data_IF_249888308497
#
_entry.id   IF_249888308497
#
_cell.length_a   1.000
_cell.length_b   1.000
_cell.length_c   1.000
_cell.angle_alpha   90.00
_cell.angle_beta   90.00
_cell.angle_gamma   90.00
#
_symmetry.space_group_name_H-M   'P 1'
#
loop_
_entity.id
_entity.type
_entity.pdbx_description
1 polymer ?
#
# COMPACT_ATOMS: atom_id res chain seq x y z
N UNK A 1 3.49 9.83 -9.76
CA UNK A 1 4.03 9.94 -10.87
C UNK A 1 5.05 10.79 -11.16
N UNK A 2 5.03 12.08 -10.45
CA UNK A 2 5.65 13.21 -10.60
C UNK A 2 7.25 12.74 -10.70
N UNK A 3 7.36 11.92 -9.57
CA UNK A 3 8.68 11.89 -9.23
C UNK A 3 9.00 10.35 -10.17
N UNK A 4 8.49 9.98 -10.55
CA UNK A 4 8.96 8.65 -11.34
C UNK A 4 9.31 9.19 -12.33
N UNK A 5 8.45 10.13 -13.48
CA UNK A 5 8.59 10.79 -14.52
C UNK A 5 10.12 12.07 -14.23
N UNK A 6 10.26 12.87 -12.95
CA UNK A 6 11.45 13.14 -12.85
C UNK A 6 12.99 12.36 -12.77
N UNK A 7 12.80 11.46 -12.81
CA UNK A 7 14.06 10.84 -12.70
C UNK A 7 14.01 9.58 -14.14
N UNK A 8 12.88 9.52 -14.69
CA UNK A 8 13.03 9.07 -16.62
C UNK A 8 12.35 7.68 -16.64
N UNK A 9 12.12 6.98 -14.79
CA UNK A 9 11.19 5.91 -14.84
C UNK A 9 10.10 5.71 -15.74
N UNK A 10 9.35 6.93 -15.53
CA UNK A 10 7.92 6.08 -15.73
C UNK A 10 7.98 5.75 -17.38
N UNK A 11 8.87 6.24 -18.17
CA UNK A 11 8.90 5.87 -19.74
C UNK A 11 9.55 4.23 -20.00
N UNK A 12 9.58 3.37 -18.65
CA UNK A 12 9.86 2.53 -18.49
C UNK A 12 8.67 1.27 -18.33
N UNK A 13 7.52 2.08 -17.36
CA UNK A 13 6.29 1.07 -17.36
C UNK A 13 5.97 1.00 -18.39
N UNK A 14 5.60 -0.36 -18.01
CA UNK A 14 4.40 -0.63 -19.17
C UNK A 14 2.94 -0.19 -19.14
N UNK A 15 2.70 0.96 -19.92
CA UNK A 15 1.43 1.83 -19.73
C UNK A 15 0.10 1.16 -19.37
N UNK A 16 0.17 0.43 -20.47
CA UNK A 16 -0.66 -0.77 -20.76
C UNK A 16 -1.37 -1.38 -18.89
N UNK A 17 -0.59 -1.67 -18.00
CA UNK A 17 -0.27 -2.24 -16.91
C UNK A 17 -0.67 -0.83 -16.22
N UNK A 18 -1.01 0.42 -16.90
CA UNK A 18 -1.27 1.17 -15.05
C UNK A 18 -2.28 1.94 -15.69
N UNK A 19 -2.91 2.30 -14.90
CA UNK A 19 -4.60 2.69 -14.58
C UNK A 19 -4.60 3.96 -14.01
N UNK A 20 -5.46 4.87 -14.48
CA UNK A 20 -5.29 5.86 -14.06
C UNK A 20 -7.09 5.93 -13.28
N UNK A 21 -7.42 6.83 -12.87
CA UNK A 21 -8.58 6.45 -12.25
C UNK A 21 -9.40 8.24 -11.69
N UNK A 22 -10.45 8.53 -11.64
CA UNK A 22 -10.86 9.92 -11.68
C UNK A 22 -11.92 10.10 -10.32
N UNK A 23 -12.74 8.76 -9.95
CA UNK A 23 -13.55 8.94 -8.89
C UNK A 23 -13.50 7.64 -8.09
N UNK A 24 -13.78 7.78 -6.96
CA UNK A 24 -13.67 7.40 -5.28
C UNK A 24 -14.74 6.99 -4.99
N UNK A 25 -15.45 5.97 -4.59
CA UNK A 25 -16.35 5.54 -3.86
C UNK A 25 -16.79 4.94 -2.44
N UNK A 26 -17.02 5.62 -1.24
CA UNK A 26 -16.42 5.45 0.07
C UNK A 26 -17.88 5.27 0.92
N UNK A 27 -18.07 4.10 1.01
CA UNK A 27 -19.37 4.24 1.92
C UNK A 27 -19.37 3.26 3.59
N UNK A 28 -20.09 3.75 4.36
CA UNK A 28 -20.21 2.67 5.45
C UNK A 28 -20.90 1.29 5.61
N UNK A 29 -20.74 0.37 5.41
CA UNK A 29 -21.59 -1.24 5.18
C UNK A 29 -23.00 -1.09 6.18
N UNK A 30 -22.85 -0.24 7.50
CA UNK A 30 -23.52 -0.76 8.48
C UNK A 30 -24.78 0.43 8.59
N UNK A 31 -24.46 1.65 7.64
CA UNK A 31 -25.75 3.03 7.66
C UNK A 31 -25.74 2.71 6.48
N UNK A 32 -24.96 2.42 5.10
CA UNK A 32 -24.89 2.66 3.90
C UNK A 32 -24.71 4.45 3.18
N UNK A 33 -24.14 5.19 4.69
CA UNK A 33 -24.11 6.56 4.35
C UNK A 33 -22.68 6.40 3.52
N UNK A 34 -22.48 7.36 2.39
CA UNK A 34 -21.55 7.40 1.15
C UNK A 34 -20.91 8.70 1.30
N UNK A 35 -19.88 9.06 0.22
CA UNK A 35 -19.32 9.90 0.24
C UNK A 35 -18.68 9.59 -1.49
N UNK A 36 -18.42 10.28 -2.71
CA UNK A 36 -18.48 10.49 -3.55
C UNK A 36 -17.04 11.46 -4.22
N UNK A 37 -15.88 10.80 -3.93
CA UNK A 37 -14.90 11.38 -4.36
C UNK A 37 -14.38 11.72 -6.07
N UNK A 38 -15.50 12.55 -6.78
CA UNK A 38 -15.13 13.14 -8.08
C UNK A 38 -14.14 14.53 -8.47
N UNK A 39 -13.22 14.14 -9.44
CA UNK A 39 -12.30 15.02 -9.59
C UNK A 39 -12.66 15.04 -11.20
N UNK A 40 -13.74 14.44 -11.86
CA UNK A 40 -14.25 14.73 -13.30
C UNK A 40 -15.16 16.11 -12.82
N UNK A 41 -15.96 16.17 -12.20
CA UNK A 41 -17.06 16.96 -11.67
C UNK A 41 -16.69 18.57 -11.86
N UNK A 42 -14.99 19.10 -11.66
CA UNK A 42 -14.93 20.32 -11.37
C UNK A 42 -13.78 20.37 -13.10
N UNK A 43 -13.89 19.38 -13.96
CA UNK A 43 -12.67 20.01 -15.22
C UNK A 43 -14.05 20.53 -16.61
N UNK A 44 -13.37 21.41 -17.13
CA UNK A 44 -13.42 21.66 -19.01
C UNK A 44 -14.01 20.57 -19.45
N UNK A 45 -14.83 20.56 -20.52
CA UNK A 45 -14.78 19.55 -21.26
C UNK A 45 -13.58 19.00 -22.59
N UNK A 46 -12.50 19.93 -22.41
CA UNK A 46 -11.53 19.98 -23.38
C UNK A 46 -9.95 19.73 -22.10
N UNK A 47 -9.84 19.83 -20.88
CA UNK A 47 -9.06 19.50 -20.63
C UNK A 47 -8.71 18.24 -19.89
N UNK A 48 -7.62 17.82 -19.94
CA UNK A 48 -7.14 16.69 -19.30
C UNK A 48 -7.81 16.35 -18.28
N UNK A 49 -8.81 15.05 -17.94
CA UNK A 49 -9.83 15.15 -16.36
C UNK A 49 -8.73 14.85 -15.42
N UNK A 50 -8.55 15.61 -14.53
CA UNK A 50 -8.02 15.21 -13.13
C UNK A 50 -7.99 14.31 -12.65
N UNK A 51 -6.64 13.20 -12.29
CA UNK A 51 -6.56 12.14 -11.97
C UNK A 51 -6.49 12.31 -10.11
N UNK A 52 -7.51 10.93 -9.54
CA UNK A 52 -6.92 10.96 -8.25
C UNK A 52 -5.42 10.01 -8.15
N UNK A 53 -5.82 9.16 -8.80
CA UNK A 53 -4.18 8.37 -8.95
C UNK A 53 -4.10 7.47 -9.79
N UNK A 54 -2.93 7.18 -10.02
CA UNK A 54 -2.90 5.72 -11.20
C UNK A 54 -2.10 4.79 -10.15
N UNK A 55 -2.60 3.79 -10.67
CA UNK A 55 -2.80 2.18 -10.46
C UNK A 55 -1.91 1.42 -11.09
N UNK A 56 -1.18 0.75 -10.55
CA UNK A 56 -0.01 -0.06 -11.44
C UNK A 56 0.56 -1.05 -10.16
N UNK A 57 0.96 -2.62 -11.14
CA UNK A 57 1.54 -3.51 -10.39
C UNK A 57 3.22 -3.36 -9.97
N UNK A 58 3.37 -3.45 -8.93
CA UNK A 58 4.54 -3.65 -8.10
C UNK A 58 5.32 -4.33 -8.85
N UNK A 59 5.17 -5.04 -9.94
CA UNK A 59 6.22 -5.66 -10.58
C UNK A 59 6.43 -5.20 -11.75
N UNK A 60 5.49 -4.22 -12.34
CA UNK A 60 5.59 -3.37 -13.51
C UNK A 60 6.54 -2.11 -12.82
N UNK A 61 6.51 -1.30 -11.79
CA UNK A 61 7.06 -0.71 -11.26
C UNK A 61 8.50 -1.09 -11.02
N UNK A 62 8.62 -2.26 -10.30
CA UNK A 62 10.03 -2.74 -9.88
C UNK A 62 10.97 -2.55 -11.60
N UNK A 63 10.24 -3.90 -12.86
CA UNK A 63 10.73 -3.87 -13.82
C UNK A 63 11.15 -2.01 -14.28
N UNK A 64 10.37 -1.24 -15.00
CA UNK A 64 10.52 -0.15 -15.12
C UNK A 64 11.69 0.60 -14.45
N UNK A 65 11.93 0.39 -13.05
CA UNK A 65 13.03 0.91 -12.76
C UNK A 65 14.00 0.49 -12.63
N UNK A 66 14.29 -1.11 -12.44
CA UNK A 66 15.53 -1.78 -13.12
C UNK A 66 15.85 -1.56 -14.63
N UNK A 67 15.03 -1.54 -15.27
CA UNK A 67 15.09 -0.91 -17.02
C UNK A 67 15.66 0.82 -17.09
N UNK A 68 15.33 1.67 -16.34
CA UNK A 68 15.74 2.65 -16.12
C UNK A 68 17.02 2.76 -15.87
N UNK A 69 17.33 1.77 -14.83
CA UNK A 69 18.86 1.98 -14.46
C UNK A 69 19.46 1.57 -15.54
N UNK A 70 19.08 0.11 -16.34
CA UNK A 70 19.99 -0.64 -17.27
C UNK A 70 20.30 0.57 -18.60
N UNK A 71 19.11 1.55 -18.92
CA UNK A 71 19.24 2.26 -20.15
C UNK A 71 19.95 3.60 -19.75
N UNK A 72 20.22 3.91 -18.42
CA UNK A 72 21.84 5.17 -18.12
C UNK A 72 22.60 4.93 -18.32
N UNK A 73 23.02 3.30 -18.27
CA UNK A 73 24.56 3.02 -18.90
C UNK A 73 25.35 3.61 -18.08
N UNK A 74 24.55 3.59 -16.79
CA UNK A 74 26.26 4.74 -15.73
C UNK A 74 26.85 3.22 -14.43
N UNK A 75 27.98 3.18 -15.38
CA UNK A 75 28.96 2.17 -14.88
C UNK A 75 29.04 2.50 -13.19
N UNK A 76 28.90 3.49 -12.64
CA UNK A 76 28.81 3.63 -11.12
C UNK A 76 27.65 2.95 -10.55
N UNK A 77 27.31 2.67 -10.70
CA UNK A 77 25.95 1.97 -10.42
C UNK A 77 26.14 0.16 -10.24
N UNK A 78 26.01 -0.18 -9.25
CA UNK A 78 26.32 -2.22 -9.44
C UNK A 78 24.82 -2.48 -8.66
N UNK A 79 24.29 -3.65 -9.11
CA UNK A 79 23.20 -4.23 -8.66
C UNK A 79 23.62 -5.72 -8.73
N UNK A 80 23.32 -5.94 -7.22
CA UNK A 80 23.79 -7.60 -6.76
C UNK A 80 22.57 -8.12 -6.33
N UNK A 81 22.65 -9.17 -7.49
CA UNK A 81 21.36 -9.82 -7.57
C UNK A 81 21.10 -10.99 -6.89
N UNK A 82 20.21 -11.65 -6.37
CA UNK A 82 20.25 -12.92 -6.00
C UNK A 82 21.86 -12.69 -4.36
N UNK A 83 21.69 -11.77 -3.85
CA UNK A 83 22.36 -11.52 -2.62
C UNK A 83 22.14 -11.50 -1.57
N UNK A 84 22.28 -11.45 -0.16
CA UNK A 84 21.45 -11.32 1.10
C UNK A 84 22.80 -10.54 1.82
N UNK A 85 22.28 -9.10 2.86
CA UNK A 85 23.32 -9.03 3.53
C UNK A 85 23.62 -9.65 4.78
N UNK A 86 24.48 -10.59 5.02
CA UNK A 86 24.58 -11.30 6.00
C UNK A 86 25.23 -10.59 7.40
N UNK A 87 25.80 -9.72 7.55
CA UNK A 87 26.05 -8.61 8.07
C UNK A 87 26.26 -7.53 8.10
N UNK A 88 26.15 -6.68 8.91
CA UNK A 88 26.06 -4.83 8.76
C UNK A 88 26.96 -5.04 10.25
N UNK A 89 28.47 -4.75 10.36
CA UNK A 89 29.23 -4.08 11.37
C UNK A 89 29.81 -2.65 10.95
N UNK A 90 30.52 -2.21 12.20
CA UNK A 90 31.65 -1.15 11.96
C UNK A 90 32.68 -1.07 11.72
N UNK A 91 33.19 -1.00 10.63
CA UNK A 91 34.61 -0.91 10.35
C UNK A 91 35.69 -1.01 11.37
N UNK A 92 37.25 -0.79 10.87
CA UNK A 92 38.35 -0.78 11.98
C UNK A 92 39.23 0.49 11.59
N UNK A 93 39.82 1.28 12.92
CA UNK A 93 40.71 2.02 12.71
C UNK A 93 41.80 1.19 12.09
N UNK A 94 42.50 1.38 11.12
CA UNK A 94 44.37 1.18 10.54
C UNK A 94 45.07 2.05 10.47
N UNK A 95 45.95 1.79 11.31
CA UNK A 95 47.29 2.34 11.67
C UNK A 95 47.71 2.98 10.41
N UNK A 96 47.94 2.52 9.06
CA UNK A 96 48.59 2.87 7.89
C UNK A 96 47.28 3.64 7.02
N UNK A 97 46.13 3.47 7.01
CA UNK A 97 45.02 4.11 6.49
C UNK A 97 43.79 4.76 6.92
N UNK A 98 42.93 4.88 6.10
CA UNK A 98 41.66 5.94 6.59
C UNK A 98 41.21 5.18 7.65
N UNK A 99 40.90 5.98 8.89
CA UNK A 99 39.94 5.17 10.16
C UNK A 99 38.69 5.40 9.34
N UNK A 100 38.00 3.94 9.29
CA UNK A 100 36.99 3.45 9.07
C UNK A 100 36.27 3.26 10.02
N UNK A 101 36.44 3.11 11.32
CA UNK A 101 35.76 2.68 12.63
C UNK A 101 34.37 2.99 12.40
N UNK A 102 33.95 4.31 11.83
CA UNK A 102 32.39 4.81 11.85
C UNK A 102 31.89 4.61 11.09
N UNK A 103 32.46 3.40 10.04
CA UNK A 103 31.96 3.46 8.71
C UNK A 103 31.15 2.00 8.76
N UNK A 104 30.01 1.49 8.17
CA UNK A 104 29.22 0.58 7.73
C UNK A 104 29.79 -0.31 7.01
N UNK A 105 30.40 -1.67 7.36
CA UNK A 105 30.97 -2.98 6.57
C UNK A 105 29.87 -3.83 6.43
N UNK A 106 29.54 -3.95 5.31
CA UNK A 106 28.38 -4.53 4.61
C UNK A 106 28.83 -6.50 4.17
N UNK A 107 28.94 -7.42 4.91
CA UNK A 107 29.25 -8.61 4.21
C UNK A 107 27.99 -9.27 3.41
N UNK A 108 28.29 -9.31 2.13
CA UNK A 108 27.66 -9.66 1.00
C UNK A 108 27.65 -11.08 0.81
N UNK A 109 26.49 -12.00 0.87
CA UNK A 109 26.57 -13.45 0.87
C UNK A 109 25.56 -13.78 -0.37
N UNK A 110 26.27 -14.78 -1.24
CA UNK A 110 25.07 -15.15 -2.38
C UNK A 110 23.63 -16.29 -2.15
N UNK A 111 22.56 -16.18 -2.72
CA UNK A 111 21.11 -16.73 -1.96
C UNK A 111 21.33 -18.29 -2.85
N UNK A 112 21.32 -19.24 -2.02
CA UNK A 112 20.74 -20.45 -3.08
C UNK A 112 21.96 -21.17 -3.55
N UNK A 113 22.15 -22.21 -4.31
CA UNK A 113 23.35 -23.44 -4.25
C UNK A 113 24.93 -22.54 -4.20
N UNK A 114 25.25 -20.97 -5.06
CA UNK A 114 26.44 -20.33 -4.42
C UNK A 114 27.72 -20.26 -3.24
N UNK A 115 26.67 -20.71 -2.18
CA UNK A 115 26.75 -20.25 -0.83
C UNK A 115 28.14 -21.12 -0.11
N UNK A 116 28.84 -21.74 -1.37
CA UNK A 116 30.58 -21.92 -1.05
C UNK A 116 31.76 -21.02 -1.11
N UNK A 117 31.31 -19.79 -1.76
CA UNK A 117 32.09 -18.36 -1.64
C UNK A 117 31.69 -17.53 -0.67
N UNK A 118 33.35 -17.34 -0.23
CA UNK A 118 33.35 -16.12 0.64
C UNK A 118 32.96 -15.17 0.89
N UNK A 119 31.71 -14.48 1.80
CA UNK A 119 31.24 -13.33 1.64
C UNK A 119 32.36 -12.28 0.67
N UNK A 120 31.77 -11.09 -0.01
CA UNK A 120 32.27 -10.05 -0.45
C UNK A 120 31.58 -8.90 0.39
N UNK A 121 32.84 -8.18 0.82
CA UNK A 121 32.96 -6.92 2.00
C UNK A 121 33.14 -5.36 1.19
N UNK A 122 31.90 -5.03 1.63
CA UNK A 122 31.83 -3.34 0.90
C UNK A 122 31.75 -2.62 2.22
N UNK A 123 32.50 -1.46 1.98
CA UNK A 123 32.36 -0.54 3.48
C UNK A 123 31.86 0.41 2.44
N UNK A 124 30.84 1.25 3.27
CA UNK A 124 29.75 2.00 2.89
C UNK A 124 30.23 3.58 3.24
N UNK A 125 30.05 4.71 2.63
CA UNK A 125 30.19 6.10 2.93
C UNK A 125 28.50 7.10 3.42
N UNK A 126 27.88 5.82 3.16
CA UNK A 126 26.65 6.29 3.73
C UNK A 126 25.57 5.09 2.73
N UNK A 127 24.90 3.88 4.01
CA UNK A 127 24.37 3.15 3.80
C UNK A 127 23.05 3.36 3.83
N UNK A 128 21.84 2.98 2.84
CA UNK A 128 20.71 3.37 2.65
C UNK A 128 19.64 2.25 3.20
N UNK A 129 19.06 2.35 4.26
CA UNK A 129 17.74 1.03 4.56
C UNK A 129 16.85 1.35 3.65
N UNK A 130 16.47 0.44 2.93
CA UNK A 130 15.34 0.45 2.21
C UNK A 130 14.69 -1.23 2.17
N UNK A 131 14.88 -2.04 2.85
CA UNK A 131 14.63 -2.86 3.77
C UNK A 131 13.43 -3.70 4.01
N UNK A 132 12.31 -2.90 4.03
CA UNK A 132 11.54 -3.20 4.95
C UNK A 132 10.93 -3.13 6.41
N UNK A 133 9.93 -3.77 7.02
CA UNK A 133 9.75 -3.56 8.35
C UNK A 133 10.71 -3.76 9.20
N UNK A 134 11.35 -4.84 8.81
CA UNK A 134 12.59 -5.72 9.72
C UNK A 134 13.69 -5.40 9.62
N UNK A 135 13.81 -3.76 8.74
CA UNK A 135 15.07 -3.13 8.72
C UNK A 135 16.29 -4.34 9.70
N UNK A 136 17.47 -4.61 9.17
CA UNK A 136 18.69 -5.15 9.35
C UNK A 136 19.66 -3.80 10.00
N UNK A 137 19.39 -2.47 8.67
CA UNK A 137 20.09 -1.88 8.75
C UNK A 137 19.58 -0.65 9.90
N UNK A 138 18.21 -0.84 10.34
CA UNK A 138 17.69 0.38 11.56
C UNK A 138 18.04 -0.09 12.33
N UNK A 139 18.11 -1.42 13.00
CA UNK A 139 18.70 -2.34 13.96
C UNK A 139 20.13 -2.32 13.97
N UNK A 140 21.34 -2.20 13.16
CA UNK A 140 22.30 -1.98 12.93
C UNK A 140 22.50 -0.60 13.79
N UNK A 141 21.75 0.46 13.08
CA UNK A 141 22.06 1.92 14.02
C UNK A 141 21.03 2.36 15.13
N UNK A 142 21.00 1.01 15.49
CA UNK A 142 20.27 1.50 16.46
C UNK A 142 18.77 2.38 17.11
N UNK A 143 18.46 2.57 15.84
CA UNK A 143 17.10 3.17 16.01
C UNK A 143 15.84 2.99 16.25
N UNK A 144 15.36 3.22 17.53
CA UNK A 144 13.96 3.04 17.84
C UNK A 144 12.79 3.19 17.36
N UNK A 145 11.74 2.04 16.90
CA UNK A 145 10.80 2.21 16.29
C UNK A 145 9.31 2.37 17.22
N UNK A 146 8.47 3.14 17.39
CA UNK A 146 7.50 3.28 18.07
C UNK A 146 6.20 2.71 17.23
N UNK A 147 5.33 2.15 18.05
CA UNK A 147 3.83 2.04 16.90
C UNK A 147 2.93 0.67 17.83
N UNK A 148 2.09 0.19 17.11
CA UNK A 148 1.85 -1.14 17.46
C UNK A 148 1.30 -1.86 16.91
N UNK A 149 0.42 -3.32 16.71
CA UNK A 149 0.02 -4.07 15.51
C UNK A 149 -1.65 -3.70 15.81
N UNK A 150 -1.66 -3.34 14.39
CA UNK A 150 -3.95 -3.09 14.64
C UNK A 150 -4.29 -4.58 15.26
N UNK A 151 -3.67 -6.45 15.05
CA UNK A 151 -4.43 -7.28 15.10
C UNK A 151 -5.40 -7.13 14.11
N UNK A 152 -5.40 -7.41 13.16
CA UNK A 152 -5.47 -6.79 11.61
C UNK A 152 -4.94 -7.95 10.40
N UNK A 153 -5.04 -7.98 9.69
CA UNK A 153 -5.10 -8.80 8.21
C UNK A 153 -5.73 -8.04 7.11
N UNK A 154 -4.36 -7.26 6.16
CA UNK A 154 -5.16 -7.18 4.88
C UNK A 154 -4.94 -8.50 3.93
N UNK A 155 -6.28 -8.46 3.60
CA UNK A 155 -6.28 -9.67 2.62
C UNK A 155 -6.23 -9.27 1.31
N UNK A 156 -5.22 -9.30 0.19
CA UNK A 156 -4.80 -8.99 -1.45
C UNK A 156 -5.18 -9.87 -2.00
N UNK A 157 -5.76 -9.62 -3.34
CA UNK A 157 -5.56 -10.54 -4.69
C UNK A 157 -6.03 -9.57 -5.60
N UNK A 158 -5.66 -10.41 -6.74
CA UNK A 158 -5.55 -9.37 -8.11
C UNK A 158 -7.56 -10.13 -8.58
N UNK A 159 -7.93 -9.58 -9.06
CA UNK A 159 -9.61 -9.85 -9.78
C UNK A 159 -9.60 -9.85 -10.43
N UNK A 160 -10.63 -10.42 -11.64
CA UNK A 160 -11.05 -10.17 -12.68
C UNK A 160 -12.79 -9.82 -12.85
N UNK A 161 -13.05 -8.59 -13.33
CA UNK A 161 -14.34 -8.30 -13.37
C UNK A 161 -15.15 -8.52 -14.76
N UNK A 162 -16.86 -8.77 -14.15
CA UNK A 162 -17.11 -8.79 -15.81
C UNK A 162 -17.10 -8.02 -16.33
N UNK A 163 -17.28 -8.15 -17.88
CA UNK A 163 -17.64 -7.06 -18.90
C UNK A 163 -18.67 -5.78 -18.56
N UNK A 164 -18.24 -4.48 -18.62
CA UNK A 164 -18.75 -3.32 -18.04
C UNK A 164 -20.22 -3.26 -19.28
N UNK A 165 -19.75 -3.88 -20.47
CA UNK A 165 -21.10 -3.80 -21.75
C UNK A 165 -22.23 -4.85 -21.16
N UNK A 166 -22.58 -5.46 -20.01
CA UNK A 166 -23.27 -5.39 -19.54
C UNK A 166 -24.16 -4.76 -18.21
N UNK A 167 -23.45 -3.61 -18.16
CA UNK A 167 -24.09 -3.12 -16.52
C UNK A 167 -23.75 -1.41 -17.45
N UNK A 168 -24.94 -0.96 -17.66
CA UNK A 168 -25.25 0.39 -17.90
C UNK A 168 -24.57 1.34 -17.39
N UNK A 169 -23.16 1.80 -17.17
CA UNK A 169 -22.44 2.85 -16.78
C UNK A 169 -21.89 3.68 -17.58
N UNK A 170 -21.34 4.84 -17.81
CA UNK A 170 -21.25 5.73 -19.00
C UNK A 170 -19.45 5.26 -18.99
N UNK A 171 -19.59 4.79 -19.93
CA UNK A 171 -17.87 4.69 -20.76
C UNK A 171 -17.16 5.78 -20.59
N UNK A 172 -15.78 5.38 -19.63
CA UNK A 172 -14.57 6.26 -19.38
C UNK A 172 -14.64 6.64 -17.76
N UNK A 173 -15.52 6.64 -16.92
CA UNK A 173 -15.18 7.02 -15.19
C UNK A 173 -14.74 5.82 -14.83
N UNK A 174 -13.43 5.46 -14.39
CA UNK A 174 -12.70 4.44 -13.73
C UNK A 174 -13.01 4.70 -12.19
N UNK A 175 -13.41 4.34 -11.42
CA UNK A 175 -14.00 4.20 -9.94
C UNK A 175 -12.94 3.11 -8.93
N UNK A 176 -12.88 3.61 -7.95
CA UNK A 176 -12.10 3.13 -6.89
C UNK A 176 -13.48 3.28 -5.76
N UNK A 177 -13.72 1.69 -5.51
CA UNK A 177 -14.51 1.28 -4.67
C UNK A 177 -13.87 1.17 -2.81
N UNK A 178 -14.38 1.57 -2.22
CA UNK A 178 -14.35 1.16 -0.71
C UNK A 178 -15.49 1.18 0.07
N UNK A 179 -15.60 -0.04 0.78
CA UNK A 179 -16.62 0.02 2.07
C UNK A 179 -16.10 -0.75 3.51
N UNK A 180 -16.56 0.06 4.41
CA UNK A 180 -16.35 0.19 5.88
C UNK A 180 -17.20 -1.37 6.50
N UNK A 181 -16.41 -2.30 7.04
CA UNK A 181 -16.93 -3.41 7.14
C UNK A 181 -16.69 -3.44 8.63
N UNK A 182 -17.05 -2.46 10.16
CA UNK A 182 -16.25 -2.49 11.09
C UNK A 182 -16.50 -3.84 11.72
N UNK A 183 -17.98 -4.46 11.78
CA UNK A 183 -18.11 -5.35 12.14
C UNK A 183 -17.40 -6.59 11.74
N UNK A 184 -16.89 -6.45 10.82
CA UNK A 184 -15.57 -7.70 10.59
C UNK A 184 -14.00 -7.01 10.09
N UNK A 185 -13.89 -6.06 11.29
CA UNK A 185 -12.49 -5.61 11.76
C UNK A 185 -12.35 -4.58 10.46
N UNK A 186 -12.82 -4.13 9.40
CA UNK A 186 -12.10 -2.95 8.81
C UNK A 186 -12.65 -3.02 7.43
N UNK A 187 -12.24 -1.70 6.23
CA UNK A 187 -12.64 -1.64 4.96
C UNK A 187 -12.16 -2.84 4.00
N UNK A 188 -13.13 -3.18 3.04
CA UNK A 188 -12.56 -3.31 2.05
C UNK A 188 -12.71 -2.31 0.31
N UNK A 189 -12.00 -2.60 -0.09
CA UNK A 189 -11.63 -1.79 -1.27
C UNK A 189 -11.43 -2.47 -2.39
N UNK A 190 -11.71 -1.92 -3.37
CA UNK A 190 -11.55 -2.43 -5.25
C UNK A 190 -10.85 -1.88 -5.45
N UNK A 191 -9.57 -1.21 -6.31
CA UNK A 191 -9.11 -0.43 -6.85
C UNK A 191 -8.34 -0.93 -8.80
N UNK A 192 -9.22 -0.29 -9.24
CA UNK A 192 -9.33 -0.25 -10.55
C UNK A 192 -7.64 -0.52 -11.59
N UNK A 193 -7.73 -1.55 -12.13
CA UNK A 193 -6.45 -1.82 -13.05
C UNK A 193 -6.85 -2.16 -14.50
N UNK A 194 -6.38 -2.08 -15.24
CA UNK A 194 -6.42 -2.31 -17.01
C UNK A 194 -6.69 -3.69 -17.05
N UNK A 195 -7.61 -3.55 -18.41
CA UNK A 195 -8.19 -4.89 -19.14
C UNK A 195 -9.55 -5.40 -18.18
N UNK A 196 -10.02 -4.54 -17.40
CA UNK A 196 -11.08 -5.07 -16.58
C UNK A 196 -11.00 -6.16 -15.18
N UNK A 197 -9.28 -5.74 -15.20
CA UNK A 197 -8.76 -6.37 -13.23
C UNK A 197 -9.08 -5.01 -12.21
N UNK A 198 -8.61 -6.13 -11.19
CA UNK A 198 -9.09 -5.16 -10.01
C UNK A 198 -8.03 -5.38 -9.11
N UNK A 199 -7.51 -4.60 -8.05
CA UNK A 199 -6.95 -5.39 -6.79
C UNK A 199 -7.61 -5.09 -5.35
N UNK A 200 -7.82 -6.40 -4.87
CA UNK A 200 -8.27 -6.15 -3.85
C UNK A 200 -7.79 -5.97 -2.56
N UNK A 201 -7.38 -4.91 -1.81
CA UNK A 201 -7.58 -4.57 -0.33
C UNK A 201 -8.66 -4.74 0.88
N UNK A 202 -8.65 -6.07 1.09
CA UNK A 202 -9.69 -6.04 2.39
C UNK A 202 -8.79 -6.21 4.00
N UNK A 203 -9.23 -5.23 4.81
CA UNK A 203 -8.74 -5.28 5.96
C UNK A 203 -9.85 -5.85 6.95
N UNK A 204 -9.60 -7.25 7.71
CA UNK A 204 -10.05 -7.87 8.66
C UNK A 204 -9.33 -8.91 9.92
N UNK A 205 -10.23 -8.95 10.22
CA UNK A 205 -9.65 -9.96 11.75
C UNK A 205 -8.94 -11.11 10.99
N UNK A 206 -7.76 -11.42 11.96
CA UNK A 206 -6.61 -12.53 11.73
C UNK A 206 -7.56 -13.50 11.56
N UNK A 207 -8.82 -13.99 12.13
CA UNK A 207 -9.67 -15.16 11.66
C UNK A 207 -10.23 -15.18 10.19
N UNK A 208 -10.74 -14.09 10.20
CA UNK A 208 -11.31 -13.69 8.67
C UNK A 208 -10.52 -14.11 8.06
N UNK A 209 -8.82 -13.44 7.90
CA UNK A 209 -8.07 -13.48 6.83
C UNK A 209 -7.92 -14.37 6.69
N UNK A 210 -7.47 -15.75 7.37
CA UNK A 210 -7.78 -17.31 7.28
C UNK A 210 -8.32 -18.11 6.69
N UNK A 211 -9.29 -17.55 7.34
CA UNK A 211 -10.79 -18.09 6.68
C UNK A 211 -10.77 -17.69 5.31
N UNK A 212 -10.55 -16.27 4.70
CA UNK A 212 -10.96 -16.11 3.31
C UNK A 212 -9.63 -16.42 2.52
N UNK A 213 -8.44 -16.95 3.03
CA UNK A 213 -7.56 -17.47 2.40
C UNK A 213 -7.61 -19.07 2.18
N UNK A 214 -8.44 -19.37 2.77
CA UNK A 214 -8.66 -21.12 2.76
C UNK A 214 -9.60 -21.35 1.86
N UNK A 215 -10.48 -20.54 1.29
CA UNK A 215 -11.52 -20.69 0.54
C UNK A 215 -11.15 -21.04 -0.89
N UNK A 216 -11.96 -21.75 -1.77
CA UNK A 216 -11.76 -22.12 -3.06
C UNK A 216 -11.95 -20.73 -3.79
N UNK A 217 -11.58 -20.31 -5.03
CA UNK A 217 -11.64 -19.22 -6.00
C UNK A 217 -13.34 -19.10 -6.37
N UNK A 218 -14.36 -20.33 -6.48
CA UNK A 218 -15.36 -19.95 -6.84
C UNK A 218 -16.06 -19.06 -5.37
N UNK A 219 -15.75 -19.96 -4.43
CA UNK A 219 -16.09 -19.69 -2.63
C UNK A 219 -15.56 -18.14 -1.88
N UNK A 220 -14.08 -17.78 -2.75
CA UNK A 220 -13.70 -16.20 -2.68
C UNK A 220 -14.37 -15.34 -3.46
N UNK A 221 -14.24 -15.89 -4.67
CA UNK A 221 -15.16 -14.53 -5.09
C UNK A 221 -17.07 -14.16 -4.90
N UNK A 222 -17.51 -15.30 -4.46
CA UNK A 222 -18.83 -15.38 -3.65
C UNK A 222 -18.82 -14.32 -2.62
N UNK A 223 -17.66 -14.29 -1.56
CA UNK A 223 -17.26 -13.37 -0.24
C UNK A 223 -17.08 -12.26 -0.76
N UNK A 224 -16.20 -12.08 -2.24
CA UNK A 224 -15.77 -10.63 -2.66
C UNK A 224 -17.13 -9.80 -3.03
N UNK A 225 -17.64 -10.66 -4.02
CA UNK A 225 -19.17 -10.12 -4.42
C UNK A 225 -20.62 -9.76 -3.35
N UNK A 226 -20.45 -10.74 -2.07
CA UNK A 226 -20.98 -10.78 -0.96
C UNK A 226 -20.45 -9.24 -0.08
N UNK A 227 -19.48 -8.73 -0.16
CA UNK A 227 -18.51 -7.60 0.60
C UNK A 227 -19.11 -6.39 -0.15
N UNK A 228 -19.80 -6.48 -1.11
CA UNK A 228 -19.88 -5.12 -1.50
C UNK A 228 -20.85 -4.76 -1.57
N UNK A 229 -22.19 -6.25 -1.61
CA UNK A 229 -23.41 -5.62 -1.94
C UNK A 229 -24.61 -6.27 -0.81
N UNK A 230 -24.43 -7.22 0.23
CA UNK A 230 -25.06 -7.98 0.79
C UNK A 230 -24.94 -6.70 2.20
N UNK A 231 -25.90 -6.98 2.74
CA UNK A 231 -26.41 -6.23 4.26
C UNK A 231 -25.60 -7.01 5.16
N UNK A 232 -24.49 -6.48 6.31
CA UNK A 232 -23.54 -7.13 7.64
C UNK A 232 -24.53 -8.06 8.06
N UNK A 233 -25.17 -7.84 8.32
CA UNK A 233 -26.57 -9.63 8.43
C UNK A 233 -26.22 -10.84 7.89
N UNK A 234 -26.24 -10.62 6.49
CA UNK A 234 -25.94 -11.40 5.70
C UNK A 234 -24.35 -11.87 4.89
N UNK A 235 -23.60 -10.70 5.44
CA UNK A 235 -22.31 -10.93 5.15
C UNK A 235 -21.89 -11.96 6.30
N UNK A 236 -22.02 -11.24 7.51
CA UNK A 236 -21.91 -12.29 9.00
C UNK A 236 -21.93 -13.90 8.55
N UNK A 237 -23.22 -14.31 8.58
CA UNK A 237 -23.49 -15.55 8.10
C UNK A 237 -22.85 -16.02 6.94
N UNK A 238 -22.65 -15.66 6.07
CA UNK A 238 -21.23 -16.14 5.13
C UNK A 238 -20.17 -16.25 5.57
N UNK A 239 -19.64 -15.27 6.33
CA UNK A 239 -18.40 -15.60 6.79
C UNK A 239 -17.78 -16.56 8.35
N UNK A 240 -19.23 -17.05 8.44
CA UNK A 240 -19.18 -17.96 9.36
C UNK A 240 -19.99 -19.68 8.61
N UNK A 241 -20.21 -19.61 7.61
CA UNK A 241 -20.46 -21.12 6.56
C UNK A 241 -19.37 -21.81 7.04
N UNK A 242 -19.46 -22.80 8.02
CA UNK A 242 -18.84 -23.91 7.96
C UNK A 242 -18.33 -24.97 6.58
N UNK A 243 -17.12 -25.30 6.95
CA UNK A 243 -16.82 -26.34 5.67
C UNK A 243 -17.75 -27.69 5.68
N UNK A 244 -18.47 -27.89 4.88
CA UNK A 244 -19.28 -29.23 4.93
C UNK A 244 -18.27 -30.58 5.23
N UNK A 245 -18.69 -31.70 5.84
CA UNK A 245 -17.67 -32.87 6.10
C UNK A 245 -17.59 -33.46 4.66
N UNK A 246 -18.29 -33.18 3.65
CA UNK A 246 -18.67 -33.89 2.21
C UNK A 246 -17.86 -32.87 1.50
N UNK A 247 -17.78 -33.81 -0.07
CA UNK A 247 -16.49 -33.39 -0.84
C UNK A 247 -16.43 -31.70 -1.13
N UNK A 248 -15.12 -32.03 -1.49
CA UNK A 248 -14.60 -30.42 -1.69
C UNK A 248 -15.58 -29.57 -2.88
N UNK A 249 -16.27 -30.23 -3.58
CA UNK A 249 -17.31 -29.42 -4.89
C UNK A 249 -18.36 -29.23 -4.31
N UNK A 250 -19.04 -29.81 -3.36
CA UNK A 250 -20.39 -29.19 -2.62
C UNK A 250 -20.33 -28.02 -1.74
N UNK A 251 -19.04 -27.38 -1.03
CA UNK A 251 -18.50 -26.65 -0.27
C UNK A 251 -18.21 -25.41 -1.29
N UNK A 252 -17.52 -25.34 -2.63
CA UNK A 252 -17.45 -24.51 -3.82
C UNK A 252 -19.12 -23.98 -3.89
N UNK A 253 -20.06 -24.57 -4.43
CA UNK A 253 -21.16 -24.60 -4.83
C UNK A 253 -22.23 -23.70 -3.17
N UNK A 254 -21.73 -23.99 -2.40
CA UNK A 254 -22.83 -23.50 -1.21
C UNK A 254 -22.57 -22.14 -0.90
N UNK A 255 -21.12 -21.29 -1.72
CA UNK A 255 -21.03 -19.98 -1.16
C UNK A 255 -21.74 -19.26 -2.63
N UNK A 256 -21.56 -19.53 -3.82
CA UNK A 256 -21.93 -19.00 -4.53
C UNK A 256 -23.55 -19.07 -5.23
N UNK A 257 -24.13 -20.38 -4.14
CA UNK A 257 -25.86 -20.39 -4.34
C UNK A 257 -25.81 -19.29 -3.02
N UNK A 258 -25.29 -19.87 -1.89
CA UNK A 258 -26.12 -18.75 -1.14
C UNK A 258 -26.14 -17.01 -1.48
N UNK A 259 -24.85 -16.85 -1.89
CA UNK A 259 -24.79 -15.51 -2.52
C UNK A 259 -26.06 -15.03 -3.88
N UNK A 260 -25.99 -16.09 -4.31
CA UNK A 260 -27.01 -15.96 -5.74
C UNK A 260 -28.50 -15.86 -5.17
N UNK A 261 -28.82 -16.81 -4.10
CA UNK A 261 -30.19 -16.54 -3.02
C UNK A 261 -30.60 -15.34 -2.33
N UNK A 262 -29.35 -15.04 -1.91
CA UNK A 262 -29.26 -13.75 -1.28
C UNK A 262 -29.59 -12.14 -1.88
N UNK A 263 -28.93 -12.45 -3.28
CA UNK A 263 -28.90 -11.36 -3.95
C UNK A 263 -30.58 -11.25 -4.74
N UNK A 264 -31.21 -12.26 -4.51
CA UNK A 264 -32.66 -12.42 -5.28
C UNK A 264 -33.61 -11.91 -4.30
N UNK A 265 -33.19 -12.28 -2.52
CA UNK A 265 -34.15 -11.41 -1.49
C UNK A 265 -33.46 -10.36 -0.81
N UNK A 266 -32.61 -9.09 -1.38
CA UNK A 266 -32.21 -8.13 -0.86
C UNK A 266 -32.21 -7.17 -1.76
N UNK A 267 -32.40 -6.36 -1.26
CA UNK A 267 -32.68 -4.71 -2.34
C UNK A 267 -31.27 -5.13 -3.57
N UNK A 268 -31.40 -4.66 -4.24
CA UNK A 268 -30.45 -4.08 -5.33
C UNK A 268 -29.34 -3.04 -5.17
N UNK A 269 -28.16 -2.99 -5.02
CA UNK A 269 -27.44 -2.52 -4.23
C UNK A 269 -26.97 -1.20 -5.22
N UNK A 270 -26.89 0.32 -5.13
CA UNK A 270 -26.12 0.78 -5.90
C UNK A 270 -24.88 1.52 -5.93
N UNK A 271 -24.16 2.09 -6.71
CA UNK A 271 -23.01 2.35 -6.93
C UNK A 271 -22.19 1.84 -6.04
N UNK A 272 -22.11 0.24 -6.82
CA UNK A 272 -21.11 -0.58 -6.45
C UNK A 272 -20.28 -1.01 -7.30
N UNK A 273 -19.41 -1.66 -6.85
CA UNK A 273 -18.35 -2.01 -8.14
C UNK A 273 -18.91 -3.00 -8.87
N UNK A 274 -18.60 -3.55 -10.20
CA UNK A 274 -18.69 -4.56 -11.35
C UNK A 274 -18.74 -5.83 -11.12
N UNK A 275 -19.67 -7.02 -11.05
CA UNK A 275 -19.08 -8.25 -10.12
C UNK A 275 -17.81 -8.53 -10.57
N UNK A 276 -17.05 -9.29 -9.54
CA UNK A 276 -16.52 -9.62 -9.87
C UNK A 276 -16.57 -11.47 -10.56
N UNK A 277 -15.60 -12.09 -11.60
CA UNK A 277 -15.95 -13.25 -12.22
C UNK A 277 -14.63 -14.35 -11.85
N UNK A 278 -13.51 -13.75 -11.78
CA UNK A 278 -12.64 -14.58 -11.31
C UNK A 278 -11.19 -13.75 -10.30
N UNK A 279 -10.54 -14.81 -10.15
CA UNK A 279 -9.12 -14.61 -9.38
C UNK A 279 -8.13 -15.29 -9.74
N UNK A 280 -7.00 -14.49 -10.26
CA UNK A 280 -5.93 -15.06 -10.54
C UNK A 280 -4.95 -15.68 -9.30
N UNK A 281 -4.89 -16.82 -10.09
CA UNK A 281 -4.23 -18.14 -9.17
C UNK A 281 -2.90 -17.63 -8.61
N UNK A 282 -2.64 -18.04 -7.21
CA UNK A 282 -1.67 -17.46 -5.84
C UNK A 282 -1.52 -15.83 -5.87
N UNK A 283 -2.48 -14.87 -6.26
CA UNK A 283 -2.54 -13.66 -6.20
C UNK A 283 -2.73 -13.37 -4.75
N UNK A 284 -4.14 -14.38 -4.06
CA UNK A 284 -4.95 -14.65 -2.49
C UNK A 284 -3.72 -14.49 -1.65
N UNK A 285 -3.21 -13.28 -1.09
CA UNK A 285 -1.95 -13.05 -0.23
C UNK A 285 -2.99 -12.33 1.09
N UNK A 286 -2.27 -12.36 2.31
CA UNK A 286 -2.28 -12.14 3.50
C UNK A 286 -1.27 -11.26 4.20
N UNK A 287 -1.24 -10.26 4.97
CA UNK A 287 -0.20 -9.59 5.60
C UNK A 287 -0.66 -8.94 7.08
N UNK A 288 0.04 -8.96 7.78
CA UNK A 288 -0.64 -8.34 8.96
C UNK A 288 -0.42 -6.69 9.05
N UNK A 289 -1.38 -6.37 9.44
CA UNK A 289 -1.32 -4.71 9.37
C UNK A 289 -0.91 -4.12 10.65
N UNK A 290 0.06 -3.07 10.53
CA UNK A 290 1.21 -2.13 11.86
C UNK A 290 0.87 -1.03 11.44
N UNK A 291 0.87 -0.36 12.69
CA UNK A 291 1.37 1.14 12.59
C UNK A 291 3.21 1.11 13.65
N UNK A 292 4.49 1.75 12.44
CA UNK A 292 5.17 1.62 13.47
C UNK A 292 5.97 3.07 12.89
N UNK A 293 6.43 3.49 13.45
CA UNK A 293 7.18 4.89 13.03
C UNK A 293 9.03 4.97 13.62
N UNK A 294 9.77 5.11 13.14
CA UNK A 294 11.45 5.11 13.36
C UNK A 294 11.35 6.35 14.13
N UNK A 295 12.09 6.28 15.47
CA UNK A 295 12.58 7.86 16.22
C UNK A 295 12.89 8.74 15.68
N UNK A 296 13.86 8.42 14.22
CA UNK A 296 15.03 9.31 13.62
C UNK A 296 14.84 8.14 12.44
N UNK A 297 15.33 9.36 11.47
CA UNK A 297 15.32 8.16 9.89
C UNK A 297 16.89 8.60 9.56
N UNK A 298 17.95 8.83 10.06
CA UNK A 298 19.31 9.15 10.38
C UNK A 298 20.27 8.90 11.22
N UNK A 299 21.25 8.10 11.49
CA UNK A 299 22.45 8.07 12.45
C UNK A 299 23.73 7.79 11.76
N UNK A 300 24.53 8.08 11.96
CA UNK A 300 26.12 8.66 11.49
C UNK A 300 26.19 7.56 10.43
N UNK A 301 26.59 7.97 9.12
CA UNK A 301 26.65 6.97 7.87
C UNK A 301 25.53 6.52 7.59
N UNK A 302 24.29 6.26 8.19
CA UNK A 302 22.92 5.86 7.98
C UNK A 302 22.04 6.58 7.47
N UNK A 303 20.81 6.17 6.82
CA UNK A 303 19.80 6.44 5.86
C UNK A 303 18.56 5.59 6.25
N UNK A 304 17.40 5.84 6.56
CA UNK A 304 15.94 4.69 6.11
C UNK A 304 14.98 5.94 5.84
N UNK A 305 14.89 4.50 4.78
CA UNK A 305 13.71 4.99 3.68
C UNK A 305 12.59 4.29 3.75
N UNK A 306 11.40 4.47 3.33
CA UNK A 306 10.19 3.79 3.11
C UNK A 306 10.04 3.03 4.51
N UNK A 307 9.04 1.62 4.13
CA UNK A 307 8.89 1.11 5.18
C UNK A 307 9.54 0.65 6.31
N UNK A 308 11.33 0.39 5.94
CA UNK A 308 12.44 0.63 6.82
C UNK A 308 12.62 1.90 8.10
N UNK A 309 11.84 3.01 7.66
CA UNK A 309 11.91 4.08 8.83
C UNK A 309 10.17 4.64 9.20
N UNK A 310 9.12 4.34 8.16
CA UNK A 310 8.00 4.09 8.52
C UNK A 310 7.05 2.80 8.06
N UNK A 311 6.12 2.74 8.46
CA UNK A 311 5.23 1.51 8.09
C UNK A 311 3.60 2.17 8.38
N UNK A 312 3.32 2.36 7.55
CA UNK A 312 1.26 2.85 8.01
C UNK A 312 0.04 2.29 7.76
N UNK A 313 -1.10 2.30 8.10
CA UNK A 313 -1.81 1.92 7.59
C UNK A 313 -2.34 1.41 6.22
N UNK A 314 -2.62 0.67 5.70
CA UNK A 314 -2.94 0.66 3.77
C UNK A 314 -4.36 1.14 3.36
N UNK A 315 -4.81 2.46 4.68
CA UNK A 315 -6.53 2.93 4.21
C UNK A 315 -6.37 3.77 3.43
N UNK A 316 -5.04 4.43 2.29
CA UNK A 316 -4.91 5.29 1.63
C UNK A 316 -4.00 5.07 0.51
N UNK A 317 -3.57 4.06 0.54
CA UNK A 317 -2.55 3.45 -0.50
C UNK A 317 -1.21 4.25 -0.32
N UNK A 318 -1.05 5.24 0.76
CA UNK A 318 0.12 5.97 1.04
C UNK A 318 1.55 5.65 1.29
N UNK A 319 1.84 4.43 1.57
CA UNK A 319 2.86 3.67 1.73
C UNK A 319 3.70 3.83 1.05
N UNK A 320 4.05 3.74 -0.20
CA UNK A 320 4.83 3.75 -1.59
C UNK A 320 5.20 5.44 -1.91
N UNK A 321 4.08 6.02 -1.90
CA UNK A 321 4.21 7.63 -2.08
C UNK A 321 4.90 8.09 -0.97
N UNK A 322 4.60 8.07 0.35
CA UNK A 322 5.85 8.59 1.49
C UNK A 322 7.24 8.31 0.92
N UNK A 323 7.79 6.74 0.83
CA UNK A 323 8.42 6.13 0.64
C UNK A 323 9.55 6.76 -0.59
N UNK A 324 8.43 6.73 -1.98
CA UNK A 324 9.25 7.64 -2.85
C UNK A 324 9.49 9.20 -2.26
N UNK A 325 8.71 9.66 -1.74
CA UNK A 325 8.95 11.18 -0.81
C UNK A 325 10.47 11.28 -0.14
N UNK A 326 10.81 10.32 0.75
CA UNK A 326 11.72 9.58 1.15
C UNK A 326 12.68 9.94 0.61
N UNK A 327 12.72 9.23 -0.77
CA UNK A 327 13.85 8.57 -1.82
C UNK A 327 14.17 10.04 -2.44
N UNK A 328 12.85 10.92 -2.67
CA UNK A 328 13.12 12.20 -3.10
C UNK A 328 13.82 13.33 -1.90
N UNK A 329 13.78 13.31 -1.03
CA UNK A 329 14.31 14.41 -0.04
C UNK A 329 16.22 13.84 0.52
N UNK A 330 15.95 12.44 0.74
CA UNK A 330 16.99 11.96 1.07
C UNK A 330 18.17 12.45 -0.61
N UNK A 331 17.56 12.08 -1.61
CA UNK A 331 18.69 12.38 -2.91
C UNK A 331 18.84 13.61 -3.10
N UNK A 332 18.09 15.06 -2.29
CA UNK A 332 18.61 15.87 -2.54
C UNK A 332 19.31 16.63 -1.43
N UNK A 333 19.09 16.39 -0.45
CA UNK A 333 19.93 16.10 0.92
C UNK A 333 21.51 15.83 0.44
N UNK A 334 21.58 14.37 -0.35
CA UNK A 334 22.63 14.21 -0.98
C UNK A 334 23.34 15.23 -1.82
N UNK A 335 22.71 14.94 -2.63
CA UNK A 335 23.33 16.68 -3.45
C UNK A 335 23.73 17.80 -2.95
N UNK A 336 22.92 18.58 -2.22
CA UNK A 336 23.23 19.23 -1.46
C UNK A 336 24.76 19.12 -0.57
N UNK A 337 24.39 18.15 0.09
CA UNK A 337 26.17 17.96 0.54
C UNK A 337 27.47 17.59 -0.53
N UNK A 338 27.28 17.03 -1.61
CA UNK A 338 28.10 17.20 -2.37
C UNK A 338 28.24 17.97 -2.99
N UNK A 339 27.20 19.60 -3.60
CA UNK A 339 27.25 20.49 -3.90
C UNK A 339 28.50 21.43 -3.11
N UNK A 340 28.40 21.06 -1.72
CA UNK A 340 28.78 21.81 -0.67
C UNK A 340 30.35 21.50 -0.05
N UNK A 341 31.01 20.50 -0.61
CA UNK A 341 31.88 19.42 -0.31
C UNK A 341 31.63 18.66 1.35
N UNK A 342 30.54 18.96 1.43
CA UNK A 342 30.26 17.88 2.76
C UNK A 342 30.53 16.68 2.84
N UNK A 343 30.80 16.01 4.13
CA UNK A 343 30.49 14.51 3.98
C UNK A 343 28.94 13.81 3.96
N UNK A 344 28.52 13.13 3.07
CA UNK A 344 27.48 12.67 2.44
C UNK A 344 27.05 11.86 3.82
N UNK A 345 27.76 11.05 4.95
CA UNK A 345 27.37 10.22 5.96
C UNK A 345 27.61 11.24 7.01
N UNK A 346 27.89 12.35 7.65
CA UNK A 346 27.88 12.55 8.23
C UNK A 346 26.34 13.32 8.90
N UNK A 347 26.19 13.51 9.91
CA UNK A 347 25.10 13.55 10.89
C UNK A 347 24.31 14.45 10.66
N UNK A 348 25.08 15.95 10.19
CA UNK A 348 24.63 17.26 9.85
C UNK A 348 24.31 17.40 8.77
N UNK A 349 25.01 17.03 7.98
CA UNK A 349 24.56 16.86 6.49
C UNK A 349 23.18 16.06 6.74
N UNK A 350 22.54 14.52 6.79
CA UNK A 350 21.91 14.11 6.96
C UNK A 350 20.56 14.50 7.62
N UNK A 351 20.45 15.44 9.01
CA UNK A 351 19.73 16.30 9.39
C UNK A 351 18.10 16.92 8.48
N UNK A 352 19.09 17.31 7.92
CA UNK A 352 18.00 18.17 6.39
C UNK A 352 16.86 17.32 6.19
N UNK A 353 16.84 15.91 5.84
CA UNK A 353 16.64 14.83 5.07
C UNK A 353 15.26 14.59 6.33
N UNK A 354 15.82 13.97 7.45
CA UNK A 354 15.02 13.81 8.54
C UNK A 354 14.11 15.43 9.17
N UNK A 355 14.52 16.41 9.13
CA UNK A 355 13.48 17.74 9.24
C UNK A 355 12.38 17.55 8.22
N UNK A 356 12.87 17.66 7.21
CA UNK A 356 11.77 17.64 5.95
C UNK A 356 10.84 16.37 5.96
N UNK A 357 11.36 15.59 6.33
CA UNK A 357 10.14 13.82 5.69
C UNK A 357 9.78 13.61 7.32
N UNK A 358 10.22 13.71 8.73
CA UNK A 358 10.01 13.24 9.66
C UNK A 358 8.32 13.39 9.94
N UNK A 359 8.01 14.51 10.51
CA UNK A 359 7.01 15.12 10.88
C UNK A 359 6.19 15.10 9.66
N UNK A 360 5.67 15.51 8.31
CA UNK A 360 5.23 14.88 7.54
C UNK A 360 5.00 13.23 7.77
N UNK A 361 5.86 12.64 7.68
CA UNK A 361 5.02 10.70 7.93
C UNK A 361 4.26 10.54 8.70
N UNK A 362 5.21 11.17 9.99
CA UNK A 362 4.26 11.10 11.28
C UNK A 362 2.77 11.86 11.35
N UNK A 363 2.25 13.17 10.44
CA UNK A 363 0.72 13.63 10.24
C UNK A 363 0.06 12.56 9.77
N UNK A 364 1.09 11.44 8.56
CA UNK A 364 0.05 10.90 7.48
C UNK A 364 -0.12 9.75 8.24
N UNK A 365 0.86 9.29 8.97
CA UNK A 365 0.31 7.96 9.35
C UNK A 365 -0.82 8.15 10.87
N UNK A 366 -0.71 9.42 11.49
CA UNK A 366 -1.28 9.60 12.37
C UNK A 366 -3.05 9.72 11.81
N UNK A 367 -2.84 10.70 10.99
CA UNK A 367 -4.11 10.33 9.99
C UNK A 367 -5.17 9.06 10.08
N UNK A 368 -4.61 8.56 9.31
CA UNK A 368 -4.51 6.80 8.93
C UNK A 368 -5.28 6.05 9.46
N UNK A 369 -4.28 6.30 11.11
CA UNK A 369 -4.61 5.84 11.97
C UNK A 369 -5.94 6.17 13.18
N UNK A 370 -6.20 7.68 13.16
CA UNK A 370 -6.99 8.46 13.58
C UNK A 370 -8.22 7.69 12.96
N UNK A 371 -8.43 7.55 11.55
CA UNK A 371 -9.37 7.36 10.51
C UNK A 371 -9.40 5.67 10.79
N UNK A 372 -8.64 4.81 11.37
CA UNK A 372 -8.73 3.40 11.29
C UNK A 372 -8.95 3.51 12.86
N UNK A 373 -9.20 3.74 13.96
CA UNK A 373 -9.49 3.64 15.42
C UNK A 373 -11.23 4.60 14.96
N UNK A 374 -11.62 5.77 14.26
CA UNK A 374 -12.61 6.00 14.44
C UNK A 374 -13.37 4.85 13.71
N UNK A 375 -12.93 4.36 12.55
CA UNK A 375 -13.97 3.76 12.25
C UNK A 375 -14.12 1.89 12.80
N UNK A 376 -13.33 1.79 14.13
CA UNK A 376 -13.37 0.63 14.63
C UNK A 376 -14.22 1.11 15.84
N UNK A 377 -14.52 2.17 16.10
CA UNK A 377 -15.62 2.26 17.47
C UNK A 377 -16.56 1.13 17.27
N UNK A 378 -17.30 0.62 18.01
CA UNK A 378 -18.32 -0.07 18.38
C UNK A 378 -19.36 1.43 17.54
N UNK A 379 -20.40 0.49 16.67
CA UNK A 379 -21.71 1.03 16.03
C UNK A 379 -22.87 1.37 17.03
N UNK A 380 -22.70 1.42 18.03
CA UNK A 380 -23.70 2.17 18.87
C UNK A 380 -23.42 2.81 19.91
N UNK A 381 -23.65 4.19 19.52
CA UNK A 381 -23.83 5.71 20.77
C UNK A 381 -23.70 6.64 19.46
N UNK A 382 -23.16 8.02 20.23
CA UNK A 382 -22.88 9.23 19.86
C UNK A 382 -21.99 9.63 18.78
N UNK A 383 -20.60 8.67 18.59
CA UNK A 383 -19.83 8.58 18.27
C UNK A 383 -20.16 7.62 16.53
N UNK A 384 -21.04 6.84 16.80
CA UNK A 384 -21.43 6.48 15.70
C UNK A 384 -22.41 7.08 14.84
N UNK A 385 -23.39 7.70 15.63
CA UNK A 385 -23.80 8.74 15.01
C UNK A 385 -23.47 10.22 14.23
N UNK A 386 -22.36 11.06 15.01
CA UNK A 386 -21.63 11.62 14.79
C UNK A 386 -20.51 11.62 13.47
N UNK A 387 -20.00 10.25 13.33
CA UNK A 387 -19.80 9.93 11.87
C UNK A 387 -20.00 9.35 10.35
N UNK A 388 -21.25 8.74 10.61
CA UNK A 388 -22.11 9.27 9.47
C UNK A 388 -22.89 9.90 9.33
N UNK A 389 -23.28 11.39 10.11
CA UNK A 389 -23.38 12.90 9.95
C UNK A 389 -22.33 13.27 9.28
N UNK A 390 -20.91 13.11 9.98
CA UNK A 390 -20.03 13.58 9.60
C UNK A 390 -19.27 13.32 8.03
N UNK A 391 -19.19 12.02 7.21
CA UNK A 391 -19.51 11.76 6.11
C UNK A 391 -20.92 13.10 5.36
N UNK A 392 -21.45 12.21 5.96
CA UNK A 392 -22.60 12.84 4.93
C UNK A 392 -22.38 14.77 4.84
N UNK A 393 -22.17 15.31 5.81
CA UNK A 393 -21.40 17.12 5.96
C UNK A 393 -20.42 16.59 5.20
N UNK A 394 -19.52 16.11 5.15
CA UNK A 394 -18.36 16.15 4.51
C UNK A 394 -18.44 16.21 2.89
N UNK A 395 -19.44 15.35 2.40
CA UNK A 395 -19.98 15.13 0.98
C UNK A 395 -20.77 16.22 0.33
N UNK A 396 -21.42 17.05 1.20
CA UNK A 396 -22.36 18.15 0.92
C UNK A 396 -21.27 19.53 1.42
N UNK A 397 -20.58 19.02 1.74
CA UNK A 397 -19.53 20.87 1.98
C UNK A 397 -18.54 20.86 0.92
N UNK A 398 -18.42 21.13 -0.34
CA UNK A 398 -17.65 20.86 -1.52
C UNK A 398 -15.89 21.66 -1.39
N UNK A 399 -16.46 22.44 -0.51
CA UNK A 399 -14.64 23.10 0.47
C UNK A 399 -13.98 22.15 1.36
N UNK A 400 -14.52 21.47 2.26
CA UNK A 400 -14.20 20.55 3.10
C UNK A 400 -13.65 19.35 2.06
N UNK A 401 -14.10 18.94 1.36
CA UNK A 401 -13.90 17.40 -0.21
C UNK A 401 -12.65 18.08 -0.68
N UNK A 402 -12.80 19.52 -1.33
CA UNK A 402 -11.95 19.88 -2.07
C UNK A 402 -10.35 20.14 -0.82
N UNK A 403 -10.42 20.12 0.07
CA UNK A 403 -9.68 20.34 1.15
C UNK A 403 -8.79 19.24 1.41
N UNK A 404 -9.54 18.08 1.04
CA UNK A 404 -9.35 16.42 1.52
C UNK A 404 -8.63 16.06 0.30
N UNK A 405 -9.00 16.60 -0.66
CA UNK A 405 -8.70 15.95 -1.96
C UNK A 405 -7.26 16.54 -2.32
N UNK A 406 -7.13 17.87 -2.43
CA UNK A 406 -6.08 17.95 -2.13
C UNK A 406 -4.65 17.96 -1.40
N UNK A 407 -4.80 18.09 -0.01
CA UNK A 407 -4.61 17.19 0.35
C UNK A 407 -3.78 15.44 0.28
N UNK A 408 -4.44 15.14 -0.17
CA UNK A 408 -4.13 13.43 -1.19
C UNK A 408 -3.64 13.21 -1.82
N UNK A 409 -3.49 14.80 -2.95
CA UNK A 409 -2.05 14.69 -3.68
C UNK A 409 -1.21 14.34 -3.82
N UNK A 410 -0.41 14.72 -2.13
CA UNK A 410 1.00 14.93 -2.02
C UNK A 410 1.75 15.37 -2.43
#
# INVERSE_FOLDING_TARGET
MSFLQKIGAWEHLDTDRAQEYQEMQVWDGETDSRITFDWSADSSPFENLPTVATMTENANLVRGLLSRIAASGDENVSIFSNTTVSSIENGTDHPDGPDLSAWPVLSLAPTGAAQSQPPTRITARLLVGADGINSPVRRFADIATEGWDYNRHGVVATLSLADPDQVAFPIGTRTAYQRFLRSLGGPVALLPLPNNHATLVWSTTVENAAYLKSLSPKAFIAMVNAAFRLPMTDLKYMMRMERPATSASDYEDSHESELTWRLQHTPPASHVPPMVNGVQEGSVASFPLRFRHASTYISPRVALVGDAAHVIHPLAGQGLNLGMGDVASLSKTIEYAVDHGMDIGDILSLERYTAERWAVNAKIGGVCDMVHKLYNVPGQGPVAWGRSLGLEIIDRLPFVKGFLMKNAEG
#
